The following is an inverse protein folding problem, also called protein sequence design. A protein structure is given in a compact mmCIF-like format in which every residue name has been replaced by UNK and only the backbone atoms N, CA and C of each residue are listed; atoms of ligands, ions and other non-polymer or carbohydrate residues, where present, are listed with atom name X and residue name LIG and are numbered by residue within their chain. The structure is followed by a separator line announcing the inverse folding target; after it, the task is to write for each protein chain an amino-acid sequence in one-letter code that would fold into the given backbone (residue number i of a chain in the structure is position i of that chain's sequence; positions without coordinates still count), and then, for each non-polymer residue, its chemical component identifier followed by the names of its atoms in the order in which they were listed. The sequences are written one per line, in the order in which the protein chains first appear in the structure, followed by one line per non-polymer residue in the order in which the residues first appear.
data_IF_188881342614
#
_entry.id   IF_188881342614
#
_cell.length_a   1.000
_cell.length_b   1.000
_cell.length_c   1.000
_cell.angle_alpha   90.00
_cell.angle_beta   90.00
_cell.angle_gamma   90.00
#
_symmetry.space_group_name_H-M   'P 1'
#
loop_
_entity.id
_entity.type
_entity.pdbx_description
1 polymer ?
#
# COMPACT_ATOMS: atom_id res chain seq x y z
N UNK A 1 -3.00 0.74 -9.33
CA UNK A 1 -4.33 0.77 -9.54
C UNK A 1 -5.95 0.02 -8.43
N UNK A 2 -5.32 -1.31 -8.93
CA UNK A 2 -6.17 -2.26 -8.26
C UNK A 2 -6.03 -2.98 -7.16
N UNK A 3 -4.84 -2.64 -6.47
CA UNK A 3 -4.56 -2.98 -5.17
C UNK A 3 -4.93 -2.03 -4.35
N UNK A 4 -5.06 -1.12 -4.43
CA UNK A 4 -5.83 -0.09 -3.30
C UNK A 4 -6.97 -0.04 -3.05
N UNK A 5 -8.17 -0.47 -3.49
CA UNK A 5 -9.38 -0.95 -3.22
C UNK A 5 -9.89 -2.30 -2.36
N UNK A 6 -8.81 -3.50 -2.23
CA UNK A 6 -9.31 -4.28 -1.67
C UNK A 6 -8.88 -4.21 -0.46
N UNK A 7 -7.51 -3.34 -0.27
CA UNK A 7 -7.81 -2.90 1.12
C UNK A 7 -8.79 -1.52 1.53
N UNK A 8 -9.41 -0.98 1.12
CA UNK A 8 -10.37 -0.17 1.60
C UNK A 8 -11.72 -0.92 2.04
N UNK A 9 -11.74 -1.80 1.79
CA UNK A 9 -13.25 -2.98 2.01
C UNK A 9 -12.46 -3.57 3.36
N UNK A 10 -11.23 -4.36 3.61
CA UNK A 10 -11.29 -5.18 4.83
C UNK A 10 -10.67 -3.83 6.10
N UNK A 11 -10.48 -2.64 5.71
CA UNK A 11 -10.08 -1.70 6.94
C UNK A 11 -11.21 -1.26 7.75
N UNK A 12 -12.54 -1.38 7.10
CA UNK A 12 -13.53 -1.09 8.05
C UNK A 12 -14.44 -1.77 9.07
N UNK A 13 -13.91 -3.49 9.02
CA UNK A 13 -14.74 -4.80 9.56
C UNK A 13 -14.04 -5.09 10.83
N UNK A 14 -12.95 -4.83 11.26
CA UNK A 14 -12.32 -5.09 12.03
C UNK A 14 -12.25 -4.08 13.61
N UNK A 15 -13.12 -4.53 14.76
CA UNK A 15 -13.03 -3.85 15.76
C UNK A 15 -13.01 -4.70 16.97
N UNK A 16 -12.01 -5.31 17.58
CA UNK A 16 -12.25 -5.70 18.99
C UNK A 16 -11.10 -4.76 19.92
N UNK A 17 -11.40 -4.97 21.35
CA UNK A 17 -10.98 -4.15 22.36
C UNK A 17 -9.55 -4.67 22.72
N UNK A 18 -8.92 -3.21 22.21
CA UNK A 18 -7.17 -2.57 23.09
C UNK A 18 -6.98 -3.06 24.47
N UNK A 19 -5.53 -4.10 24.16
CA UNK A 19 -4.62 -3.99 25.49
C UNK A 19 -3.25 -3.34 25.30
N UNK A 20 -3.25 -2.09 25.56
CA UNK A 20 -1.58 -2.10 25.29
C UNK A 20 -0.44 -2.65 25.75
N UNK A 21 1.26 -2.66 24.44
CA UNK A 21 1.71 -3.45 24.53
C UNK A 21 3.35 -2.75 24.91
N UNK A 22 4.15 -3.11 25.21
CA UNK A 22 5.31 -2.26 25.94
C UNK A 22 6.43 -2.02 24.48
N UNK A 23 7.11 -1.18 24.67
CA UNK A 23 7.72 -0.28 23.39
C UNK A 23 8.87 -1.08 22.68
N UNK A 24 9.04 -1.20 21.75
CA UNK A 24 9.91 -2.32 21.02
C UNK A 24 11.40 -1.18 20.40
N UNK A 25 12.25 -2.05 20.24
CA UNK A 25 13.67 -1.16 19.83
C UNK A 25 13.83 -0.59 18.76
N UNK A 26 14.23 0.31 18.67
CA UNK A 26 13.85 1.47 17.50
C UNK A 26 14.62 1.08 15.75
N UNK A 27 14.09 0.62 14.85
CA UNK A 27 14.92 0.07 14.17
C UNK A 27 15.79 1.36 13.08
N UNK A 28 16.49 0.94 12.47
CA UNK A 28 17.31 2.12 11.17
C UNK A 28 16.17 3.10 10.76
N UNK A 29 16.25 4.33 10.47
CA UNK A 29 14.94 5.16 9.96
C UNK A 29 14.83 5.06 8.85
N UNK A 30 14.07 4.30 8.07
CA UNK A 30 13.80 3.84 6.62
C UNK A 30 12.68 5.56 6.24
N UNK A 31 13.30 6.27 5.51
CA UNK A 31 12.77 6.91 4.86
C UNK A 31 10.98 6.85 4.71
N UNK A 32 10.26 7.89 4.94
CA UNK A 32 8.90 7.83 4.14
C UNK A 32 8.45 9.28 3.58
N UNK A 33 7.89 8.80 2.29
CA UNK A 33 7.15 10.25 1.43
C UNK A 33 5.76 9.92 1.52
N UNK A 34 5.34 11.09 1.61
CA UNK A 34 3.90 11.12 1.83
C UNK A 34 3.21 11.55 1.12
N UNK A 35 1.86 11.14 0.49
CA UNK A 35 1.21 11.76 -0.36
C UNK A 35 -0.62 12.01 0.23
N UNK A 36 -0.63 13.21 -0.18
CA UNK A 36 -2.19 13.37 0.59
C UNK A 36 -3.05 13.35 -0.57
N UNK A 37 -4.31 12.25 -0.40
CA UNK A 37 -5.49 12.22 -1.55
C UNK A 37 -6.28 12.20 -0.84
N UNK A 38 -7.34 13.31 -0.83
CA UNK A 38 -8.80 13.89 -0.42
C UNK A 38 -9.68 13.36 -1.76
N UNK A 39 -10.44 12.26 -1.30
CA UNK A 39 -11.54 11.40 -2.55
C UNK A 39 -12.64 12.71 -2.87
N UNK A 40 -12.94 13.34 -2.07
CA UNK A 40 -13.78 14.76 -1.77
C UNK A 40 -13.42 16.04 -2.77
N UNK A 41 -12.32 16.34 -3.11
CA UNK A 41 -11.62 17.47 -3.68
C UNK A 41 -10.76 16.89 -4.53
N UNK A 42 -9.71 16.12 -4.18
CA UNK A 42 -8.46 15.69 -4.96
C UNK A 42 -9.36 14.82 -6.50
N UNK A 43 -8.76 15.19 -8.11
CA UNK A 43 -8.65 14.81 -8.90
C UNK A 43 -7.79 12.97 -9.14
N UNK A 44 -8.56 12.50 -10.26
CA UNK A 44 -7.22 11.46 -10.38
C UNK A 44 -6.17 11.59 -10.97
N UNK A 45 -6.26 13.26 -12.17
CA UNK A 45 -4.71 13.77 -12.35
C UNK A 45 -4.17 14.50 -11.21
N UNK A 46 -4.75 14.99 -10.04
CA UNK A 46 -3.90 16.01 -9.18
C UNK A 46 -3.43 15.07 -8.55
N UNK A 47 -3.73 13.73 -7.82
CA UNK A 47 -3.32 12.49 -7.01
C UNK A 47 -1.89 11.51 -8.39
N UNK A 48 -1.71 11.78 -9.68
CA UNK A 48 -1.10 10.88 -10.42
C UNK A 48 0.16 11.99 -10.47
N UNK A 49 -0.17 13.24 -10.54
CA UNK A 49 1.04 14.31 -10.79
C UNK A 49 1.67 14.10 -9.40
N UNK A 50 0.66 14.37 -8.18
CA UNK A 50 1.87 13.98 -6.92
C UNK A 50 2.30 13.10 -6.65
N UNK A 51 1.75 11.69 -7.26
CA UNK A 51 2.53 10.58 -6.99
C UNK A 51 4.17 10.52 -8.09
N UNK A 52 3.53 11.38 -9.90
CA UNK A 52 4.81 11.27 -10.14
C UNK A 52 6.16 11.92 -9.53
N UNK A 53 5.85 12.73 -8.91
CA UNK A 53 6.68 13.87 -8.51
C UNK A 53 7.49 13.19 -7.78
N UNK A 54 6.40 12.50 -6.42
CA UNK A 54 7.77 12.23 -5.58
C UNK A 54 8.09 11.18 -6.12
N UNK A 55 8.07 9.86 -6.93
CA UNK A 55 9.00 8.87 -7.71
C UNK A 55 10.08 9.52 -8.68
N UNK A 56 10.02 10.17 -9.15
CA UNK A 56 10.57 11.56 -9.90
C UNK A 56 12.00 12.04 -8.80
N UNK A 57 11.45 12.51 -7.22
CA UNK A 57 12.13 13.12 -6.55
C UNK A 57 13.62 12.01 -5.18
N UNK A 58 13.02 10.96 -5.53
CA UNK A 58 12.98 9.97 -4.27
C UNK A 58 13.67 8.59 -4.79
N UNK A 59 13.80 8.85 -6.32
CA UNK A 59 14.15 7.29 -6.61
C UNK A 59 15.74 7.21 -5.77
N UNK A 60 16.57 6.68 -5.24
CA UNK A 60 17.12 6.33 -4.62
C UNK A 60 17.88 5.05 -4.27
N UNK A 61 18.76 4.13 -4.21
CA UNK A 61 19.55 4.63 -5.17
C UNK A 61 18.94 4.92 -7.02
N UNK A 62 19.55 6.04 -7.54
CA UNK A 62 18.89 6.11 -9.04
C UNK A 62 19.48 4.76 -9.75
N UNK A 63 18.15 4.38 -10.48
CA UNK A 63 18.21 3.31 -11.54
C UNK A 63 19.24 3.96 -12.80
N UNK A 64 20.01 3.37 -13.42
CA UNK A 64 20.38 3.87 -14.90
C UNK A 64 19.49 2.67 -16.00
N UNK A 65 19.15 3.31 -17.09
CA UNK A 65 18.86 4.77 -17.15
C UNK A 65 17.88 5.18 -16.09
N UNK A 66 17.87 6.48 -15.72
CA UNK A 66 17.13 6.79 -14.80
C UNK A 66 15.78 7.16 -15.94
N UNK A 67 15.51 7.31 -16.44
CA UNK A 67 14.36 7.37 -17.48
C UNK A 67 14.10 7.05 -18.77
N UNK A 68 12.97 6.12 -19.02
CA UNK A 68 12.62 5.35 -20.42
C UNK A 68 11.46 6.14 -21.34
N UNK A 69 11.58 6.98 -21.90
CA UNK A 69 10.63 7.53 -23.04
C UNK A 69 10.28 8.62 -22.17
N UNK A 70 10.22 9.70 -21.21
CA UNK A 70 9.86 10.56 -20.44
C UNK A 70 9.13 9.38 -19.08
N UNK A 71 9.37 8.34 -19.04
CA UNK A 71 8.99 7.66 -17.84
C UNK A 71 10.04 7.44 -17.11
N UNK A 72 9.81 7.97 -15.59
CA UNK A 72 10.71 7.61 -14.64
C UNK A 72 10.87 6.09 -14.39
N UNK A 73 12.02 5.30 -14.04
CA UNK A 73 12.34 3.84 -13.62
C UNK A 73 12.71 3.80 -12.40
N UNK A 74 11.88 3.16 -11.29
CA UNK A 74 11.93 3.14 -9.92
C UNK A 74 13.29 2.70 -9.84
N UNK A 75 13.73 2.48 -8.55
CA UNK A 75 15.02 2.05 -7.75
C UNK A 75 15.15 0.87 -7.88
N UNK A 76 16.46 0.39 -8.01
CA UNK A 76 16.64 -1.16 -8.07
C UNK A 76 16.19 -2.21 -6.75
N UNK A 77 15.00 -2.60 -7.10
CA UNK A 77 13.93 -3.60 -6.30
C UNK A 77 15.23 -4.01 -5.41
N UNK A 78 14.93 -4.16 -3.82
CA UNK A 78 15.55 -5.36 -2.77
C UNK A 78 15.78 -6.30 -2.75
N UNK A 79 16.58 -7.01 -2.44
CA UNK A 79 17.13 -8.46 -2.70
C UNK A 79 16.11 -9.01 -2.56
N UNK A 80 15.57 -9.32 -1.21
CA UNK A 80 14.65 -9.92 -0.69
C UNK A 80 12.87 -9.04 -0.55
N UNK A 81 12.31 -9.74 -1.32
CA UNK A 81 10.74 -9.16 -1.77
C UNK A 81 10.36 -8.86 -0.17
N UNK A 82 10.63 -9.71 0.85
CA UNK A 82 9.75 -9.86 1.95
C UNK A 82 10.31 -8.83 2.85
N UNK A 83 11.85 -8.58 2.98
CA UNK A 83 12.21 -7.68 4.02
C UNK A 83 11.67 -6.28 4.02
N UNK A 84 12.12 -4.88 4.95
CA UNK A 84 11.65 -4.00 5.00
C UNK A 84 12.19 -2.90 3.62
N UNK A 85 11.02 -2.30 2.77
CA UNK A 85 11.66 -1.61 1.92
C UNK A 85 12.94 -0.34 1.92
N UNK A 86 13.66 0.25 1.14
CA UNK A 86 14.48 1.34 1.67
C UNK A 86 13.78 2.26 1.75
N UNK A 87 12.80 2.42 1.79
CA UNK A 87 11.65 3.95 1.48
C UNK A 87 10.35 3.74 1.40
N UNK A 88 9.08 3.76 2.20
CA UNK A 88 7.96 4.20 2.05
C UNK A 88 7.41 4.96 1.55
N UNK A 89 6.67 4.94 0.37
CA UNK A 89 5.50 5.70 0.08
C UNK A 89 4.07 5.44 0.45
N UNK A 90 3.93 6.41 1.67
CA UNK A 90 2.16 6.23 2.30
C UNK A 90 1.34 7.16 1.70
N UNK A 91 0.43 7.06 1.33
CA UNK A 91 -0.35 7.43 0.62
C UNK A 91 -1.60 7.79 1.30
N UNK A 92 -1.95 8.87 2.48
CA UNK A 92 -2.94 9.23 3.20
C UNK A 92 -3.79 9.33 2.39
N UNK A 93 -5.01 8.58 2.65
CA UNK A 93 -6.66 8.71 1.43
C UNK A 93 -7.38 9.59 3.22
N UNK A 94 -7.99 10.43 2.21
CA UNK A 94 -9.62 10.51 3.06
C UNK A 94 -10.74 10.99 2.62
N UNK A 95 -11.73 11.11 3.39
CA UNK A 95 -13.37 11.38 2.70
C UNK A 95 -13.39 11.72 4.06
N UNK A 96 -14.04 13.10 3.91
CA UNK A 96 -15.12 13.49 5.29
C UNK A 96 -14.40 13.60 6.46
N UNK A 97 -14.84 12.84 7.84
CA UNK A 97 -13.64 12.05 8.73
C UNK A 97 -13.37 10.65 8.77
N UNK A 98 -13.81 10.19 7.57
CA UNK A 98 -12.57 8.36 7.20
C UNK A 98 -11.60 9.13 6.51
N UNK A 99 -10.47 8.02 7.51
CA UNK A 99 -8.87 8.77 6.17
C UNK A 99 -8.18 6.76 7.20
N UNK A 100 -7.59 6.48 5.87
CA UNK A 100 -6.95 5.77 5.98
C UNK A 100 -5.24 6.21 5.57
N UNK A 101 -4.20 5.16 5.95
CA UNK A 101 -2.68 5.40 5.17
C UNK A 101 -2.26 4.00 4.58
N UNK A 102 -2.11 4.26 3.42
CA UNK A 102 -1.71 2.95 2.49
C UNK A 102 -0.36 2.82 2.65
N UNK A 103 0.55 1.61 3.32
CA UNK A 103 2.14 1.71 3.14
C UNK A 103 2.33 0.94 2.04
N UNK A 104 2.87 1.37 1.01
CA UNK A 104 3.80 0.70 0.12
C UNK A 104 5.22 1.17 -0.45
N UNK A 105 5.72 -0.21 -0.67
CA UNK A 105 7.12 -0.02 -1.07
C UNK A 105 7.57 0.89 -1.96
N UNK A 106 8.54 2.21 -1.90
CA UNK A 106 8.88 2.78 -2.98
C UNK A 106 9.03 2.31 -4.22
N UNK A 107 10.05 0.69 -3.78
CA UNK A 107 11.60 0.35 -5.06
C UNK A 107 10.07 -0.55 -6.24
N UNK A 108 9.18 -1.23 -5.63
CA UNK A 108 8.32 -2.16 -6.25
C UNK A 108 7.24 -1.57 -6.46
N UNK A 109 6.61 -1.06 -5.20
CA UNK A 109 5.32 -0.12 -5.39
C UNK A 109 4.27 -1.66 -4.75
N UNK A 110 4.39 -2.75 -4.26
CA UNK A 110 3.58 -3.44 -3.64
C UNK A 110 3.02 -2.60 -2.50
N UNK A 111 1.72 -3.01 -1.97
CA UNK A 111 1.01 -2.41 -0.73
C UNK A 111 1.24 -3.22 0.09
N UNK A 112 1.94 -3.33 1.21
CA UNK A 112 2.07 -3.92 2.38
C UNK A 112 1.12 -3.86 3.25
N UNK A 113 0.63 -3.40 3.64
CA UNK A 113 -0.51 -2.85 4.23
C UNK A 113 -1.32 -1.60 4.03
N UNK A 114 -1.90 -1.48 5.16
CA UNK A 114 -2.67 0.18 5.62
C UNK A 114 -2.91 0.48 7.44
N UNK A 115 -3.20 1.39 7.62
CA UNK A 115 -3.49 1.92 8.96
C UNK A 115 -4.79 2.19 8.78
N UNK A 116 -5.86 2.28 9.30
CA UNK A 116 -7.41 2.05 9.20
C UNK A 116 -7.58 3.84 10.22
N UNK A 117 -8.71 4.10 10.23
CA UNK A 117 -9.18 5.71 11.29
C UNK A 117 -8.71 5.45 12.42
N UNK A 118 -9.09 4.02 13.18
CA UNK A 118 -8.86 4.35 14.48
C UNK A 118 -7.45 4.11 14.73
N UNK A 119 -6.18 3.83 14.00
CA UNK A 119 -4.93 4.56 13.96
C UNK A 119 -3.93 2.52 14.23
N UNK A 120 -5.10 1.68 13.67
CA UNK A 120 -4.42 -0.08 13.77
C UNK A 120 -4.09 -0.01 12.57
N UNK A 121 -2.51 -1.05 12.81
CA UNK A 121 -1.91 -1.23 11.22
C UNK A 121 -2.22 -2.31 10.77
N UNK A 122 -2.81 -3.16 9.80
CA UNK A 122 -2.97 -4.08 9.10
C UNK A 122 -1.80 -4.61 8.25
N UNK A 123 -1.26 -5.78 8.15
CA UNK A 123 -0.20 -5.95 7.23
C UNK A 123 -0.70 -7.63 6.54
N UNK A 124 -0.22 -7.03 4.58
CA UNK A 124 -0.68 -8.41 4.19
C UNK A 124 0.18 -9.47 4.52
N UNK A 125 -0.09 -10.94 4.51
CA UNK A 125 0.60 -12.03 4.80
C UNK A 125 1.84 -12.14 3.81
N UNK A 126 2.91 -12.40 4.88
CA UNK A 126 4.07 -12.72 4.14
C UNK A 126 4.82 -11.46 4.57
N UNK A 127 4.31 -10.10 4.96
CA UNK A 127 5.22 -8.79 5.40
C UNK A 127 5.17 -8.55 7.08
N UNK A 128 4.39 -9.57 7.51
CA UNK A 128 4.53 -9.21 9.01
C UNK A 128 5.57 -9.04 10.13
N UNK A 129 6.39 -9.60 9.50
CA UNK A 129 7.51 -9.56 10.67
C UNK A 129 8.63 -8.36 10.49
N UNK A 130 8.47 -7.84 9.06
CA UNK A 130 9.32 -6.51 8.62
C UNK A 130 9.03 -5.40 8.56
N UNK A 131 7.79 -4.55 9.03
CA UNK A 131 7.32 -3.55 8.03
C UNK A 131 6.38 -2.45 8.92
N UNK A 132 5.85 -2.93 9.17
CA UNK A 132 5.13 -1.61 10.49
C UNK A 132 5.13 -1.95 11.91
N UNK A 133 4.37 -0.90 12.42
CA UNK A 133 4.63 -1.52 14.07
C UNK A 133 4.40 -2.45 14.61
N UNK A 134 5.34 -3.03 15.68
CA UNK A 134 5.30 -4.47 16.20
C UNK A 134 3.89 -5.66 16.38
N UNK A 135 2.88 -4.40 16.41
CA UNK A 135 1.80 -4.66 17.36
C UNK A 135 0.66 -4.86 15.98
N UNK A 136 1.29 -4.94 14.39
CA UNK A 136 -0.27 -4.88 13.83
C UNK A 136 -0.55 -5.81 13.53
N UNK A 137 -1.59 -6.30 12.95
CA UNK A 137 -3.10 -8.02 12.51
C UNK A 137 -2.62 -7.98 11.23
N UNK A 138 -1.90 -9.50 10.85
CA UNK A 138 -1.98 -10.10 10.38
C UNK A 138 -3.11 -10.67 8.88
N UNK A 139 -3.11 -9.92 7.97
CA UNK A 139 -4.22 -10.44 7.20
C UNK A 139 -4.39 -12.10 6.39
N UNK A 140 -5.34 -12.48 6.41
CA UNK A 140 -5.27 -14.17 5.73
C UNK A 140 -4.96 -14.14 4.57
N UNK A 141 -4.35 -12.99 3.52
CA UNK A 141 -4.61 -13.21 2.38
C UNK A 141 -3.20 -12.66 2.06
N UNK A 142 -2.71 -13.11 1.10
CA UNK A 142 -1.34 -12.38 0.17
C UNK A 142 -1.06 -11.63 -0.48
N UNK A 143 -0.39 -10.49 -0.95
CA UNK A 143 -0.39 -9.60 -2.19
C UNK A 143 -1.05 -9.66 -3.49
N UNK A 144 -1.14 -10.78 -3.75
CA UNK A 144 -1.56 -11.48 -5.21
C UNK A 144 -2.95 -11.46 -5.56
N UNK A 145 -3.60 -11.21 -6.61
CA UNK A 145 -4.60 -11.21 -7.23
C UNK A 145 -5.29 -12.38 -7.18
N UNK A 146 -4.81 -13.61 -6.91
CA UNK A 146 -5.07 -14.74 -6.92
C UNK A 146 -6.08 -15.06 -5.40
N UNK A 147 -5.40 -14.51 -4.50
CA UNK A 147 -6.07 -14.18 -3.07
C UNK A 147 -6.97 -13.03 -2.94
N UNK A 148 -7.00 -12.01 -3.30
CA UNK A 148 -7.52 -10.78 -3.91
C UNK A 148 -8.59 -11.08 -4.37
N UNK A 149 -9.08 -11.94 -5.24
CA UNK A 149 -9.86 -11.63 -6.52
C UNK A 149 -9.94 -13.13 -7.19
N UNK A 150 -9.56 -13.79 -6.50
CA UNK A 150 -9.41 -15.33 -7.31
C UNK A 150 -10.87 -16.42 -6.64
N UNK A 151 -11.30 -16.92 -6.84
CA UNK A 151 -12.32 -17.89 -6.74
C UNK A 151 -11.93 -18.93 -5.97
N UNK A 152 -12.04 -19.09 -4.73
CA UNK A 152 -11.39 -20.50 -4.32
C UNK A 152 -11.99 -21.90 -5.20
N UNK A 153 -11.12 -22.30 -5.25
CA UNK A 153 -11.44 -24.06 -6.08
C UNK A 153 -11.77 -23.85 -7.58
N UNK A 154 -11.63 -22.60 -8.61
CA UNK A 154 -12.00 -22.57 -9.49
C UNK A 154 -10.76 -23.10 -10.56
N UNK A 155 -9.54 -22.97 -10.23
CA UNK A 155 -8.54 -23.42 -10.95
C UNK A 155 -8.43 -21.93 -11.46
N UNK A 156 -8.67 -20.96 -11.41
CA UNK A 156 -8.93 -20.19 -12.61
C UNK A 156 -7.44 -18.42 -11.96
N UNK A 157 -6.56 -18.44 -12.60
CA UNK A 157 -5.60 -17.11 -11.81
C UNK A 157 -6.56 -15.96 -11.65
N UNK A 158 -6.47 -15.34 -10.17
CA UNK A 158 -7.49 -14.19 -10.26
C UNK A 158 -6.76 -13.10 -11.15
N UNK A 159 -5.55 -13.11 -11.49
CA UNK A 159 -5.23 -11.90 -12.75
C UNK A 159 -6.79 -11.66 -14.03
N UNK A 160 -6.69 -12.69 -13.84
CA UNK A 160 -7.95 -13.08 -15.18
C UNK A 160 -9.40 -12.46 -14.47
N UNK A 161 -9.36 -11.83 -13.46
CA UNK A 161 -11.01 -11.68 -12.89
C UNK A 161 -11.06 -10.40 -12.70
N UNK A 162 -9.85 -9.67 -12.73
CA UNK A 162 -9.63 -8.23 -12.34
C UNK A 162 -10.84 -7.69 -13.21
N UNK A 163 -10.90 -7.65 -14.33
CA UNK A 163 -12.07 -7.03 -15.32
C UNK A 163 -13.33 -6.93 -14.47
N UNK A 164 -13.74 -7.99 -13.83
CA UNK A 164 -15.03 -7.78 -12.91
C UNK A 164 -14.88 -7.28 -11.72
N UNK A 165 -14.06 -6.69 -11.41
CA UNK A 165 -13.78 -5.56 -10.01
C UNK A 165 -14.33 -4.59 -10.50
N UNK A 166 -15.35 -4.00 -9.93
CA UNK A 166 -15.80 -2.22 -10.11
C UNK A 166 -15.15 -1.30 -9.84
N UNK A 167 -14.76 -0.33 -10.91
CA UNK A 167 -14.04 0.41 -10.76
C UNK A 167 -15.28 1.73 -10.22
N UNK A 168 -14.89 2.92 -9.72
CA UNK A 168 -15.21 3.94 -9.87
C UNK A 168 -15.15 4.72 -8.13
N UNK A 169 -15.57 6.53 -8.25
CA UNK A 169 -15.69 6.93 -7.03
C UNK A 169 -16.52 5.88 -5.52
N UNK A 170 -17.23 5.71 -6.03
CA UNK A 170 -18.27 4.97 -5.45
C UNK A 170 -17.64 3.61 -4.80
N UNK A 171 -16.33 2.93 -5.48
CA UNK A 171 -15.81 1.81 -5.06
C UNK A 171 -14.32 2.53 -4.07
N UNK A 172 -14.25 3.22 -4.23
CA UNK A 172 -13.26 3.79 -3.34
C UNK A 172 -13.33 4.71 -1.78
N UNK A 173 -15.20 4.33 -1.68
CA UNK A 173 -15.98 5.34 -0.30
C UNK A 173 -16.16 3.78 0.31
#
# INVERSE_FOLDING_TARGET
MELLRILLLVSLAFAPLAQAAPAAPTPATTKVYRVIFDLATDTYGSLYAKLNATLQGTNSPRYIPPDVRGKVVLAPRRDDFTSRPRAWLMVDVKIGQAHTILAIALDDLYLLGFRNSAGDWYTVQGFGGSILPCNSTTLPFEQNYFDLVGIPGSGTPGHMELYKVPLGNQSAV
#
